data_IF_387494233865
#
_entry.id   IF_387494233865
#
_cell.length_a   1.000
_cell.length_b   1.000
_cell.length_c   1.000
_cell.angle_alpha   90.00
_cell.angle_beta   90.00
_cell.angle_gamma   90.00
#
_symmetry.space_group_name_H-M   'P 1'
#
loop_
_entity.id
_entity.type
_entity.pdbx_description
1 polymer ?
#
# COMPACT_ATOMS: atom_id res chain seq x y z
N UNK A 1 20.33 14.33 -18.44
CA UNK A 1 19.88 13.92 -17.43
C UNK A 1 18.35 14.48 -17.21
N UNK A 2 17.70 13.96 -17.15
CA UNK A 2 15.98 14.72 -17.95
C UNK A 2 15.22 14.67 -15.99
N UNK A 3 15.56 15.84 -15.58
CA UNK A 3 14.77 16.42 -14.84
C UNK A 3 13.35 15.65 -14.42
N UNK A 4 12.56 15.08 -13.88
CA UNK A 4 11.79 14.69 -13.72
C UNK A 4 10.54 15.75 -13.27
N UNK A 5 9.42 16.23 -13.73
CA UNK A 5 8.98 17.44 -13.73
C UNK A 5 7.51 17.07 -13.00
N UNK A 6 6.99 15.95 -12.08
CA UNK A 6 6.28 15.52 -11.13
C UNK A 6 6.12 16.23 -10.09
N UNK A 7 5.03 17.21 -9.63
CA UNK A 7 4.96 17.86 -8.36
C UNK A 7 5.33 17.03 -7.36
N UNK A 8 5.36 17.08 -6.13
CA UNK A 8 6.32 16.05 -4.75
C UNK A 8 5.06 14.91 -4.82
N UNK A 9 3.81 15.65 -4.26
CA UNK A 9 2.68 15.36 -4.44
C UNK A 9 1.70 14.35 -4.98
N UNK A 10 2.37 14.38 -6.41
CA UNK A 10 1.15 13.85 -7.22
C UNK A 10 2.05 12.06 -7.01
N UNK A 11 2.77 12.18 -7.03
CA UNK A 11 3.54 10.81 -6.84
C UNK A 11 3.14 9.81 -6.02
N UNK A 12 2.50 10.65 -4.76
CA UNK A 12 2.10 9.91 -3.71
C UNK A 12 0.81 9.29 -3.88
N UNK A 13 -0.18 9.55 -5.47
CA UNK A 13 -1.70 8.57 -5.52
C UNK A 13 -1.10 7.92 -6.58
N UNK A 14 -0.27 7.46 -7.13
CA UNK A 14 0.23 6.80 -8.48
C UNK A 14 0.34 5.49 -7.82
N UNK A 15 -0.92 4.80 -8.87
CA UNK A 15 -1.17 3.49 -9.02
C UNK A 15 -0.05 2.84 -9.15
N UNK A 16 -0.20 1.45 -8.83
CA UNK A 16 0.59 0.35 -9.46
C UNK A 16 -0.07 -0.43 -11.11
N UNK A 17 0.97 -0.43 -11.84
CA UNK A 17 -0.36 -0.82 -13.42
C UNK A 17 -0.86 -2.08 -12.99
N UNK A 18 -1.46 -2.29 -13.30
CA UNK A 18 -3.10 -3.20 -13.09
C UNK A 18 -2.39 -4.37 -13.91
N UNK A 19 -1.65 -4.82 -14.64
CA UNK A 19 -1.16 -6.06 -15.05
C UNK A 19 0.00 -6.63 -13.77
N UNK A 20 0.54 -5.52 -13.26
CA UNK A 20 1.74 -5.74 -12.73
C UNK A 20 0.46 -6.44 -11.08
N UNK A 21 -0.15 -5.60 -10.60
CA UNK A 21 -1.11 -5.70 -9.44
C UNK A 21 -1.91 -7.46 -10.21
N UNK A 22 -2.34 -7.45 -11.16
CA UNK A 22 -3.14 -8.43 -11.00
C UNK A 22 -2.36 -10.28 -10.87
N UNK A 23 -1.02 -9.70 -11.46
CA UNK A 23 -0.19 -10.84 -11.61
C UNK A 23 -0.34 -11.64 -9.93
N UNK A 24 0.34 -10.41 -9.19
CA UNK A 24 0.67 -10.98 -7.74
C UNK A 24 -0.74 -10.88 -6.63
N UNK A 25 -1.86 -10.58 -7.50
CA UNK A 25 -2.98 -10.97 -6.78
C UNK A 25 -3.26 -12.36 -7.02
N UNK A 26 -3.21 -12.85 -8.22
CA UNK A 26 -3.48 -14.35 -8.62
C UNK A 26 -2.53 -15.75 -7.52
N UNK A 27 -0.98 -14.79 -7.09
CA UNK A 27 -0.42 -15.74 -6.62
C UNK A 27 -0.68 -15.67 -5.20
N UNK A 28 -0.98 -14.38 -4.44
CA UNK A 28 -0.98 -14.08 -2.94
C UNK A 28 -2.66 -13.65 -2.68
N UNK A 29 -3.61 -13.49 -3.38
CA UNK A 29 -4.87 -12.98 -2.86
C UNK A 29 -4.87 -12.47 -2.29
N UNK A 30 -4.74 -10.58 -2.41
CA UNK A 30 -4.79 -9.54 -2.01
C UNK A 30 -6.50 -9.53 -1.83
N UNK A 31 -6.55 -8.82 -0.28
CA UNK A 31 -7.80 -8.96 0.43
C UNK A 31 -8.37 -7.01 0.45
N UNK A 32 -7.00 -6.57 1.28
CA UNK A 32 -6.94 -5.06 1.71
C UNK A 32 -5.79 -4.10 0.69
N UNK A 33 -5.93 -3.27 0.40
CA UNK A 33 -5.21 -2.05 0.20
C UNK A 33 -5.36 -1.22 0.92
N UNK A 34 -4.28 -1.04 1.69
CA UNK A 34 -3.74 -0.45 2.76
C UNK A 34 -3.19 1.40 2.57
N UNK A 35 -3.35 1.55 1.47
CA UNK A 35 -2.60 2.73 0.75
C UNK A 35 -3.05 3.26 -0.43
N UNK A 36 -4.72 3.81 -0.31
CA UNK A 36 -5.13 3.91 -1.66
C UNK A 36 -6.14 5.25 -1.46
N UNK A 37 -6.52 5.73 -2.83
CA UNK A 37 -7.76 6.65 -2.65
C UNK A 37 -9.19 5.86 -3.03
N UNK A 38 -10.39 6.64 -3.24
CA UNK A 38 -11.42 5.84 -4.35
C UNK A 38 -10.70 5.79 -5.43
N UNK A 39 -9.65 6.94 -5.81
CA UNK A 39 -9.29 6.74 -7.65
C UNK A 39 -8.46 5.64 -7.89
N UNK A 40 -7.22 5.38 -6.78
CA UNK A 40 -6.60 4.67 -7.40
C UNK A 40 -6.40 2.57 -6.28
N UNK A 41 -7.57 2.80 -5.48
CA UNK A 41 -7.87 1.88 -5.04
C UNK A 41 -7.73 0.49 -6.09
N UNK A 42 -6.85 -0.71 -5.77
CA UNK A 42 -6.97 -2.54 -6.24
C UNK A 42 -7.34 -2.86 -5.97
N UNK A 43 -7.93 -3.04 -4.30
CA UNK A 43 -9.23 -4.18 -3.92
C UNK A 43 -10.76 -3.42 -3.79
N UNK A 44 -11.46 -4.01 -3.38
CA UNK A 44 -12.79 -3.73 -3.13
C UNK A 44 -12.40 -3.12 -1.71
N UNK A 45 -11.99 -4.09 -0.94
CA UNK A 45 -11.49 -2.96 0.61
C UNK A 45 -10.02 -2.56 0.35
N UNK A 46 -10.40 -1.31 0.82
CA UNK A 46 -9.15 0.02 1.00
C UNK A 46 -9.62 0.68 2.30
N UNK A 47 -8.37 1.04 2.18
CA UNK A 47 -7.81 2.45 3.45
C UNK A 47 -7.81 3.31 2.58
N UNK A 48 -8.33 4.96 3.06
CA UNK A 48 -7.95 5.98 2.46
C UNK A 48 -7.40 6.91 3.42
N UNK A 49 -6.66 8.15 3.20
CA UNK A 49 -6.75 9.48 4.16
C UNK A 49 -7.14 10.04 4.96
N UNK A 50 -8.43 9.53 4.83
CA UNK A 50 -9.31 9.57 5.88
C UNK A 50 -9.38 8.73 6.94
N UNK A 51 -8.88 7.55 6.12
CA UNK A 51 -8.93 6.26 7.25
C UNK A 51 -8.06 6.36 8.50
N UNK A 52 -6.85 7.42 8.08
CA UNK A 52 -5.88 7.42 9.03
C UNK A 52 -4.65 5.96 8.86
N UNK A 53 -4.73 5.29 7.97
CA UNK A 53 -4.20 3.92 7.94
C UNK A 53 -2.64 3.51 8.52
N UNK A 54 -2.15 4.74 8.83
CA UNK A 54 -0.96 3.77 9.60
C UNK A 54 -1.38 3.88 11.33
N UNK A 55 -2.27 4.44 11.88
CA UNK A 55 -2.92 4.53 12.92
C UNK A 55 -4.64 3.39 13.12
N UNK A 56 -5.32 3.04 12.13
CA UNK A 56 -5.68 1.70 11.60
C UNK A 56 -5.37 0.14 11.92
N UNK A 57 -6.54 -0.32 12.35
CA UNK A 57 -6.23 -2.00 12.18
C UNK A 57 -6.13 -2.03 10.02
N UNK A 58 -5.03 -3.35 9.90
CA UNK A 58 -4.84 -3.89 8.69
C UNK A 58 -5.52 -5.22 8.99
N UNK A 59 -6.68 -5.07 9.29
CA UNK A 59 -7.68 -6.01 9.58
C UNK A 59 -8.07 -6.67 7.77
N UNK A 60 -7.66 -7.86 7.94
CA UNK A 60 -7.48 -8.89 6.23
C UNK A 60 -7.84 -10.17 6.42
N UNK A 61 -8.49 -10.74 5.33
CA UNK A 61 -9.04 -12.31 5.39
C UNK A 61 -8.00 -12.96 4.07
N UNK A 62 -7.03 -12.32 3.54
CA UNK A 62 -5.96 -12.80 2.75
C UNK A 62 -4.92 -11.66 2.89
N UNK A 63 -3.75 -11.50 1.68
CA UNK A 63 -2.83 -10.57 1.60
C UNK A 63 -3.19 -9.25 1.37
N UNK A 64 -2.35 -8.23 2.20
CA UNK A 64 -2.34 -6.91 2.16
C UNK A 64 -1.57 -6.27 0.94
N UNK A 65 -1.96 -5.41 0.23
CA UNK A 65 -1.44 -4.48 -0.77
C UNK A 65 -1.30 -3.56 -0.02
N UNK A 66 0.31 -2.60 -0.28
CA UNK A 66 0.29 -1.98 0.15
C UNK A 66 1.49 -0.77 -1.15
N UNK A 67 0.95 0.00 -1.63
CA UNK A 67 1.66 0.64 -2.83
C UNK A 67 1.84 2.62 -1.66
N UNK A 68 2.38 3.03 -0.93
CA UNK A 68 2.62 4.13 -0.21
C UNK A 68 2.86 5.14 -0.68
N UNK A 69 2.76 6.39 -0.06
CA UNK A 69 3.27 7.29 -0.60
C UNK A 69 4.70 7.43 -0.57
N UNK A 70 4.51 7.85 -1.82
CA UNK A 70 6.67 7.69 -2.10
C UNK A 70 7.53 8.76 -1.64
N UNK A 71 6.97 9.92 -1.18
CA UNK A 71 7.13 11.10 -0.32
C UNK A 71 7.68 10.31 0.85
N UNK A 72 7.14 9.27 1.61
CA UNK A 72 7.44 8.84 2.94
C UNK A 72 7.24 7.41 3.26
N UNK A 73 7.89 6.50 2.85
CA UNK A 73 7.58 5.32 2.62
C UNK A 73 7.76 4.87 4.20
N UNK A 74 8.71 5.75 5.03
CA UNK A 74 9.48 4.84 6.12
C UNK A 74 8.10 4.35 7.16
N UNK A 75 6.93 5.01 7.81
CA UNK A 75 6.15 4.44 8.70
C UNK A 75 5.26 3.44 8.04
N UNK A 76 5.10 3.45 6.72
CA UNK A 76 4.09 2.32 6.35
C UNK A 76 5.14 0.84 6.06
N UNK A 77 6.53 0.79 6.00
CA UNK A 77 7.47 -0.42 6.31
C UNK A 77 7.30 -0.97 7.78
N UNK A 78 7.64 -0.04 8.94
CA UNK A 78 7.70 -0.27 9.86
C UNK A 78 5.66 -0.91 10.29
N UNK A 79 5.05 -0.36 10.07
CA UNK A 79 3.61 -0.61 10.10
C UNK A 79 3.34 -2.44 9.70
N UNK A 80 3.94 -2.37 8.22
CA UNK A 80 3.79 -3.95 7.56
C UNK A 80 4.92 -4.85 8.35
N UNK A 81 5.69 -4.29 9.02
CA UNK A 81 6.48 -5.23 10.08
C UNK A 81 5.68 -5.59 11.20
N UNK A 82 4.95 -4.88 12.06
CA UNK A 82 4.04 -5.17 12.94
C UNK A 82 2.92 -5.72 12.61
N UNK A 83 2.28 -5.76 11.31
CA UNK A 83 0.93 -5.91 11.22
C UNK A 83 0.91 -7.19 10.89
N UNK A 84 1.92 -8.53 11.00
CA UNK A 84 1.79 -10.10 10.77
C UNK A 84 1.62 -10.39 11.89
N UNK A 85 0.83 -10.87 12.66
CA UNK A 85 1.18 -11.83 14.20
C UNK A 85 2.18 -12.84 13.95
N UNK A 86 3.09 -12.65 14.49
CA UNK A 86 4.47 -13.55 14.38
C UNK A 86 5.91 -12.68 13.02
N UNK A 87 5.40 -12.33 12.49
CA UNK A 87 6.47 -11.54 12.34
C UNK A 87 7.75 -10.67 13.10
N UNK A 88 8.28 -12.28 12.98
CA UNK A 88 9.80 -12.03 13.76
C UNK A 88 10.42 -10.75 13.16
N UNK A 89 10.44 -9.91 14.15
CA UNK A 89 12.19 -8.90 13.78
C UNK A 89 13.27 -9.95 13.13
N UNK A 90 13.76 -10.15 11.89
CA UNK A 90 15.05 -10.39 11.92
C UNK A 90 16.08 -9.57 12.54
N UNK A 91 17.54 -10.29 13.19
CA UNK A 91 18.21 -9.76 13.60
C UNK A 91 19.13 -8.81 12.59
#
# INVERSE_FOLDING_TARGET
MADRKTPKNERDYWQTPIEIFNALDREFGFWLDAAASESNALCAHYLTELDDSLNSEWASYGAIWCNPPYSDIGPWVEKAAGAIPGAVSRP
#
